data_IF_877851790359
#
_entry.id   IF_877851790359
#
_cell.length_a   1.000
_cell.length_b   1.000
_cell.length_c   1.000
_cell.angle_alpha   90.00
_cell.angle_beta   90.00
_cell.angle_gamma   90.00
#
_symmetry.space_group_name_H-M   'P 1'
#
loop_
_entity.id
_entity.type
_entity.pdbx_description
1 polymer ?
#
# COMPACT_ATOMS: atom_id res chain seq x y z
N UNK A 1 5.00 15.33 -9.30
CA UNK A 1 5.53 14.61 -8.15
C UNK A 1 6.86 13.75 -8.78
N UNK A 2 7.82 15.10 -8.23
CA UNK A 2 9.16 14.55 -8.69
C UNK A 2 9.02 13.01 -8.13
N UNK A 3 9.47 11.91 -8.69
CA UNK A 3 10.41 10.31 -8.58
C UNK A 3 11.32 11.19 -7.78
N UNK A 4 11.90 10.40 -6.95
CA UNK A 4 12.96 10.88 -5.68
C UNK A 4 14.03 9.92 -6.79
N UNK A 5 15.13 10.70 -7.37
CA UNK A 5 16.07 10.88 -8.20
C UNK A 5 16.82 9.04 -8.17
N UNK A 6 17.39 9.55 -6.49
CA UNK A 6 18.03 8.21 -6.13
C UNK A 6 17.54 7.01 -6.25
N UNK A 7 15.93 6.62 -6.13
CA UNK A 7 15.44 5.43 -6.43
C UNK A 7 15.68 4.96 -8.11
N UNK A 8 15.32 5.69 -9.30
CA UNK A 8 15.65 4.90 -10.42
C UNK A 8 17.22 5.11 -10.69
N UNK A 9 17.98 5.57 -10.07
CA UNK A 9 19.26 5.22 -10.07
C UNK A 9 19.56 3.85 -9.70
N UNK A 10 19.17 3.51 -8.43
CA UNK A 10 19.92 2.22 -7.98
C UNK A 10 18.70 1.47 -8.76
N UNK A 11 17.20 1.41 -9.27
CA UNK A 11 16.59 0.42 -9.63
C UNK A 11 17.41 -0.05 -11.53
N UNK A 12 18.22 1.71 -12.34
CA UNK A 12 19.01 0.98 -13.56
C UNK A 12 19.81 0.22 -13.01
N UNK A 13 20.69 0.44 -11.63
CA UNK A 13 21.97 -0.72 -11.44
C UNK A 13 22.02 -1.37 -11.32
N UNK A 14 20.44 -1.92 -10.51
CA UNK A 14 19.80 -3.51 -10.31
C UNK A 14 19.73 -3.84 -11.49
N UNK A 15 19.27 -3.32 -12.56
CA UNK A 15 19.14 -3.95 -13.70
C UNK A 15 20.28 -4.47 -14.54
N UNK A 16 21.37 -4.04 -14.04
CA UNK A 16 22.71 -4.13 -14.57
C UNK A 16 23.18 -5.40 -13.46
N UNK A 17 22.63 -5.17 -12.67
CA UNK A 17 23.06 -6.85 -11.93
C UNK A 17 23.77 -6.07 -10.32
N UNK A 18 23.95 -5.14 -10.36
CA UNK A 18 24.26 -4.37 -9.05
C UNK A 18 23.37 -4.74 -8.00
N UNK A 19 24.10 -5.85 -6.89
CA UNK A 19 23.62 -6.47 -5.82
C UNK A 19 23.54 -5.03 -4.82
N UNK A 20 24.62 -4.41 -4.64
CA UNK A 20 23.99 -3.14 -3.60
C UNK A 20 23.05 -2.20 -3.59
N UNK A 21 22.59 -2.28 -5.39
CA UNK A 21 21.53 -1.34 -5.86
C UNK A 21 20.39 -2.07 -5.20
N UNK A 22 20.42 -3.40 -5.35
CA UNK A 22 19.36 -4.39 -4.67
C UNK A 22 18.87 -3.89 -2.79
N UNK A 23 20.17 -3.98 -2.29
CA UNK A 23 19.89 -3.94 -0.78
C UNK A 23 19.66 -2.47 -0.37
N UNK A 24 19.93 -1.17 -1.26
CA UNK A 24 19.50 0.28 -0.78
C UNK A 24 17.97 0.39 -1.58
N UNK A 25 17.57 -0.40 -2.79
CA UNK A 25 16.08 -0.72 -3.05
C UNK A 25 15.41 -0.87 -1.42
N UNK A 26 15.60 -2.52 -0.99
CA UNK A 26 15.26 -3.06 -0.04
C UNK A 26 15.08 -2.35 1.54
N UNK A 27 16.31 -1.88 1.80
CA UNK A 27 16.31 -0.58 2.75
C UNK A 27 15.17 0.46 2.58
N UNK A 28 15.27 1.19 1.27
CA UNK A 28 14.34 2.44 1.29
C UNK A 28 12.80 1.87 1.30
N UNK A 29 12.11 0.84 0.71
CA UNK A 29 11.41 0.18 1.02
C UNK A 29 10.40 -1.00 1.43
N UNK A 30 11.54 -1.61 2.21
CA UNK A 30 10.85 -2.81 3.32
C UNK A 30 9.58 -2.38 4.20
N UNK A 31 10.13 -1.38 5.40
CA UNK A 31 8.91 -1.05 5.78
C UNK A 31 7.83 -0.18 5.63
N UNK A 32 7.42 0.17 4.25
CA UNK A 32 6.56 0.29 3.48
C UNK A 32 5.98 -0.56 3.10
N UNK A 33 6.78 -1.62 2.70
CA UNK A 33 6.16 -2.66 2.07
C UNK A 33 5.30 -3.60 3.08
N UNK A 34 6.21 -3.85 4.07
CA UNK A 34 6.14 -4.34 5.05
C UNK A 34 4.37 -3.67 5.80
N UNK A 35 4.01 -2.77 5.92
CA UNK A 35 3.05 -1.92 6.20
C UNK A 35 2.27 -1.94 5.41
N UNK A 36 2.10 -2.12 4.41
CA UNK A 36 1.21 -2.39 3.45
C UNK A 36 0.37 -4.08 3.16
N UNK A 37 1.81 -4.71 3.04
CA UNK A 37 1.52 -6.10 2.80
C UNK A 37 0.53 -6.67 4.26
N UNK A 38 1.18 -6.07 5.47
CA UNK A 38 0.17 -6.50 7.26
C UNK A 38 -1.09 -5.74 6.94
N UNK A 39 -1.33 -4.94 6.38
CA UNK A 39 -2.66 -4.67 6.12
C UNK A 39 -3.75 -5.08 5.03
N UNK A 40 -3.03 -6.10 4.08
CA UNK A 40 -3.70 -7.15 3.23
C UNK A 40 -3.80 -8.31 4.19
N UNK A 41 -2.70 -8.75 4.56
CA UNK A 41 -2.50 -10.69 4.69
C UNK A 41 -2.68 -10.56 6.65
N UNK A 42 -2.92 -9.63 7.21
CA UNK A 42 -2.93 -9.98 8.97
C UNK A 42 -1.93 -10.59 9.56
N UNK A 43 -0.89 -11.04 8.78
CA UNK A 43 0.71 -12.24 9.28
C UNK A 43 1.28 -12.05 9.14
N UNK A 44 2.54 -11.44 9.97
CA UNK A 44 3.58 -10.87 10.30
C UNK A 44 5.10 -12.45 9.20
N UNK A 45 4.89 -13.22 9.54
CA UNK A 45 5.85 -14.11 9.00
C UNK A 45 5.25 -14.47 7.01
N UNK A 46 4.19 -14.43 7.48
CA UNK A 46 3.59 -14.19 5.66
C UNK A 46 4.23 -13.07 4.72
N UNK A 47 3.98 -12.06 5.35
CA UNK A 47 4.58 -10.74 4.87
C UNK A 47 5.54 -10.54 4.59
N UNK A 48 6.25 -11.03 5.24
CA UNK A 48 7.71 -11.06 5.49
C UNK A 48 8.22 -12.16 4.41
N UNK A 49 7.72 -13.54 4.10
CA UNK A 49 7.92 -14.17 3.00
C UNK A 49 7.85 -13.45 1.14
N UNK A 50 6.21 -12.94 1.22
CA UNK A 50 5.90 -12.24 0.36
C UNK A 50 7.12 -11.16 0.40
N UNK A 51 7.35 -10.59 0.86
CA UNK A 51 8.41 -9.49 0.93
C UNK A 51 9.89 -10.27 0.41
N UNK A 52 10.28 -11.64 0.74
CA UNK A 52 11.44 -12.36 0.42
C UNK A 52 11.55 -12.45 -0.89
N UNK A 53 10.44 -13.08 -1.08
CA UNK A 53 10.11 -13.36 -2.31
C UNK A 53 9.77 -12.57 -3.48
N UNK A 54 9.14 -11.27 -3.19
CA UNK A 54 9.40 -10.20 -4.43
C UNK A 54 10.62 -9.82 -4.30
N UNK A 55 11.57 -10.16 -3.56
CA UNK A 55 12.84 -9.17 -3.75
C UNK A 55 13.69 -10.28 -4.64
N UNK A 56 13.94 -11.72 -3.94
CA UNK A 56 14.01 -12.94 -4.66
C UNK A 56 13.74 -12.53 -5.96
N UNK A 57 12.25 -12.90 -6.49
CA UNK A 57 11.96 -12.41 -8.14
C UNK A 57 12.87 -11.22 -9.18
N UNK A 58 12.64 -10.63 -8.33
CA UNK A 58 13.46 -9.08 -8.60
C UNK A 58 14.36 -9.33 -9.25
N UNK A 59 15.27 -10.44 -7.96
CA UNK A 59 16.89 -10.22 -8.00
C UNK A 59 17.27 -11.16 -9.18
N UNK A 60 16.34 -12.56 -9.31
CA UNK A 60 16.39 -13.75 -10.26
C UNK A 60 15.70 -13.09 -11.72
N UNK A 61 14.94 -12.09 -12.16
CA UNK A 61 14.88 -11.57 -13.09
C UNK A 61 15.03 -10.07 -13.53
N UNK A 62 15.95 -9.62 -12.90
CA UNK A 62 16.73 -8.43 -13.10
C UNK A 62 16.79 -8.02 -14.02
N UNK A 63 17.36 -8.65 -15.22
CA UNK A 63 18.11 -8.43 -16.58
C UNK A 63 16.94 -8.37 -17.64
N UNK A 64 15.79 -9.19 -17.44
CA UNK A 64 13.89 -8.87 -17.88
C UNK A 64 14.08 -7.80 -17.32
N UNK A 65 13.63 -7.16 -16.49
CA UNK A 65 12.90 -5.90 -15.99
C UNK A 65 13.29 -5.02 -16.77
N UNK A 66 11.90 -4.29 -17.16
CA UNK A 66 11.87 -2.96 -17.80
C UNK A 66 12.18 -2.08 -17.52
N UNK A 67 12.79 -0.78 -17.19
CA UNK A 67 13.07 0.14 -16.29
C UNK A 67 11.36 1.05 -16.15
N UNK A 68 11.90 1.31 -14.80
CA UNK A 68 10.53 2.41 -14.61
C UNK A 68 10.26 3.08 -14.18
N UNK A 69 9.87 4.32 -14.50
CA UNK A 69 9.60 5.89 -13.56
C UNK A 69 9.31 5.76 -11.97
N UNK A 70 8.73 4.60 -11.45
CA UNK A 70 8.34 4.85 -10.27
C UNK A 70 8.47 3.46 -9.52
N UNK A 71 9.24 3.39 -8.86
CA UNK A 71 9.75 1.98 -8.21
C UNK A 71 8.36 1.78 -7.45
N UNK A 72 8.63 2.58 -6.23
CA UNK A 72 7.71 2.43 -5.41
C UNK A 72 6.31 1.76 -6.10
N UNK A 73 5.60 2.36 -6.95
CA UNK A 73 4.34 1.54 -7.30
C UNK A 73 4.88 0.09 -7.53
N UNK A 74 5.64 0.11 -8.70
CA UNK A 74 6.10 -1.59 -9.29
C UNK A 74 6.24 -2.58 -8.03
N UNK A 75 7.05 -1.97 -6.69
CA UNK A 75 6.85 -2.44 -5.81
C UNK A 75 5.73 -3.20 -4.92
N UNK A 76 5.14 -1.96 -5.17
CA UNK A 76 3.43 -2.12 -4.02
C UNK A 76 2.70 -3.16 -4.52
N UNK A 77 2.73 -3.00 -6.23
CA UNK A 77 1.65 -3.91 -7.25
C UNK A 77 2.16 -4.96 -7.21
N UNK A 78 3.93 -5.24 -7.21
CA UNK A 78 4.12 -6.57 -6.78
C UNK A 78 4.18 -7.65 -5.93
N UNK A 79 3.86 -6.66 -4.86
CA UNK A 79 3.82 -7.37 -3.38
C UNK A 79 2.32 -7.78 -3.22
N UNK A 80 1.49 -6.97 -3.80
CA UNK A 80 -0.10 -7.02 -3.75
C UNK A 80 -0.72 -8.69 -4.53
N UNK A 81 0.28 -8.71 -6.15
CA UNK A 81 0.09 -9.96 -6.62
C UNK A 81 0.43 -10.78 -5.77
N UNK A 82 1.83 -11.01 -5.27
CA UNK A 82 2.69 -12.01 -4.32
C UNK A 82 1.63 -12.06 -3.49
N UNK A 83 1.03 -11.36 -2.16
CA UNK A 83 0.21 -11.50 -1.47
C UNK A 83 -1.49 -12.22 -1.79
N UNK A 84 -1.54 -11.97 -3.25
CA UNK A 84 -2.82 -12.64 -3.67
C UNK A 84 -2.46 -13.53 -3.82
N UNK A 85 -1.29 -14.08 -4.58
CA UNK A 85 -1.03 -15.60 -4.93
C UNK A 85 -0.64 -16.12 -3.50
N UNK A 86 -0.46 -15.45 -2.65
CA UNK A 86 -0.41 -16.75 -1.52
C UNK A 86 -1.20 -17.03 -0.92
N UNK A 87 -2.35 -16.25 -0.54
CA UNK A 87 -4.08 -16.01 -0.34
C UNK A 87 -4.60 -17.00 -1.41
N UNK A 88 -4.37 -17.11 -2.53
CA UNK A 88 -5.17 -18.28 -3.69
C UNK A 88 -4.11 -19.85 -3.46
N UNK A 89 -2.79 -19.63 -3.10
CA UNK A 89 -2.19 -21.02 -2.74
C UNK A 89 -2.60 -21.92 -1.09
N UNK A 90 -3.17 -20.87 -0.07
CA UNK A 90 -3.38 -21.46 1.25
C UNK A 90 -4.88 -22.04 0.68
N UNK A 91 -6.07 -20.90 -0.32
CA UNK A 91 -7.44 -20.67 -0.97
C UNK A 91 -7.76 -22.34 -1.34
N UNK A 92 -6.89 -22.49 -2.00
CA UNK A 92 -6.95 -23.76 -2.61
C UNK A 92 -7.20 -25.32 -2.11
N UNK A 93 -6.17 -25.04 -0.74
CA UNK A 93 -6.79 -25.99 0.60
C UNK A 93 -8.08 -25.87 1.06
N UNK A 94 -8.32 -24.39 1.11
CA UNK A 94 -10.31 -24.21 1.83
C UNK A 94 -10.81 -23.82 0.52
N UNK A 95 -11.85 -24.39 -0.34
CA UNK A 95 -12.37 -23.64 -1.43
C UNK A 95 -13.52 -22.78 -1.19
N UNK A 96 -13.78 -22.04 -2.27
CA UNK A 96 -14.66 -21.49 -2.34
C UNK A 96 -15.92 -20.26 -1.25
N UNK A 97 -15.55 -19.10 -1.28
CA UNK A 97 -16.72 -17.81 -0.94
C UNK A 97 -15.89 -16.33 -1.02
N UNK A 98 -14.59 -16.59 -1.31
CA UNK A 98 -13.77 -15.32 -1.38
C UNK A 98 -14.38 -13.89 -2.06
N UNK A 99 -15.42 -13.77 -2.78
CA UNK A 99 -15.53 -12.71 -4.03
C UNK A 99 -15.87 -11.59 -2.79
N UNK A 100 -16.52 -11.16 -1.96
CA UNK A 100 -16.85 -10.74 -0.73
C UNK A 100 -15.66 -10.48 0.30
N UNK A 101 -15.22 -10.78 0.48
CA UNK A 101 -13.95 -11.27 1.89
C UNK A 101 -12.60 -11.35 1.60
N UNK A 102 -12.61 -10.34 0.32
CA UNK A 102 -11.29 -9.83 -0.22
C UNK A 102 -11.23 -8.53 1.06
N UNK A 103 -11.42 -8.35 2.04
CA UNK A 103 -11.17 -7.32 2.51
C UNK A 103 -9.67 -6.89 2.81
N UNK A 104 -9.06 -5.76 2.34
CA UNK A 104 -8.03 -5.00 3.24
C UNK A 104 -8.89 -4.85 4.52
N UNK A 105 -8.63 -5.39 5.58
CA UNK A 105 -8.61 -5.49 7.12
C UNK A 105 -8.05 -4.51 7.50
N UNK A 106 -8.43 -3.51 7.92
CA UNK A 106 -7.89 -2.45 8.30
C UNK A 106 -8.29 -2.46 9.83
N UNK A 107 -7.77 -3.10 11.13
CA UNK A 107 -7.92 -2.85 12.18
C UNK A 107 -6.61 -1.46 12.39
N UNK A 108 -7.13 -0.33 12.41
CA UNK A 108 -6.04 0.71 12.82
C UNK A 108 -6.29 0.45 14.49
N UNK A 109 -5.64 -0.33 14.91
CA UNK A 109 -5.20 -0.39 16.45
C UNK A 109 -4.63 0.07 16.90
N UNK A 110 -4.93 -0.21 18.32
CA UNK A 110 -3.51 0.94 19.19
C UNK A 110 -1.87 0.55 18.97
N UNK A 111 -1.93 -0.91 18.44
CA UNK A 111 -0.69 -1.46 18.30
C UNK A 111 -0.17 -1.13 16.97
N UNK A 112 -0.75 -0.18 15.93
CA UNK A 112 -0.73 0.19 14.88
C UNK A 112 -0.24 1.63 14.59
N UNK A 113 -0.71 1.78 16.04
CA UNK A 113 -0.02 3.22 16.21
C UNK A 113 1.26 3.69 16.42
N UNK A 114 2.35 2.23 16.78
CA UNK A 114 3.50 2.67 17.20
C UNK A 114 4.53 2.86 16.34
N UNK A 115 3.67 2.94 14.64
CA UNK A 115 4.52 3.71 14.04
C UNK A 115 4.16 4.67 13.41
N UNK A 116 3.33 5.27 13.86
CA UNK A 116 2.88 7.02 13.72
C UNK A 116 3.81 7.19 15.47
N UNK A 117 4.96 7.66 15.23
CA UNK A 117 5.71 7.82 16.08
C UNK A 117 5.14 9.17 17.17
N UNK A 118 5.38 8.78 18.77
CA UNK A 118 5.42 9.59 19.84
C UNK A 118 4.40 10.95 19.82
N UNK A 119 3.75 11.46 19.12
CA UNK A 119 2.88 12.27 18.95
C UNK A 119 1.14 11.72 19.10
N UNK A 120 0.32 10.54 20.06
CA UNK A 120 -1.01 10.15 19.94
C UNK A 120 -1.82 11.16 19.77
N UNK A 121 -2.00 12.37 19.06
CA UNK A 121 -2.75 13.65 18.62
C UNK A 121 -4.08 12.95 18.68
N UNK A 122 -5.21 13.46 19.11
CA UNK A 122 -6.67 13.13 19.34
C UNK A 122 -7.06 12.96 17.93
N UNK A 123 -6.43 13.76 16.58
CA UNK A 123 -7.01 13.70 15.30
C UNK A 123 -6.26 12.59 14.73
N UNK A 124 -5.14 12.37 15.34
CA UNK A 124 -4.77 10.89 14.79
C UNK A 124 -5.32 9.74 14.92
N UNK A 125 -6.14 9.78 16.70
CA UNK A 125 -6.68 8.31 16.70
C UNK A 125 -8.19 8.60 16.13
N UNK A 126 -8.69 9.86 16.35
CA UNK A 126 -10.13 9.61 15.29
C UNK A 126 -10.17 9.22 13.71
N UNK A 127 -9.18 9.85 13.61
CA UNK A 127 -9.01 9.48 11.78
C UNK A 127 -8.68 8.00 11.83
N UNK A 128 -8.22 7.37 12.43
CA UNK A 128 -7.77 5.91 12.94
C UNK A 128 -9.18 4.93 12.79
N UNK A 129 -10.08 5.89 14.18
CA UNK A 129 -11.30 5.28 14.15
C UNK A 129 -12.67 5.71 13.04
N UNK A 130 -12.37 6.40 12.24
CA UNK A 130 -13.05 7.04 11.64
C UNK A 130 -12.78 5.71 10.16
N UNK A 131 -11.36 6.02 9.59
CA UNK A 131 -11.32 4.75 8.88
C UNK A 131 -11.69 3.53 8.82
N UNK A 132 -11.99 2.93 10.23
CA UNK A 132 -12.01 1.92 10.60
C UNK A 132 -13.10 1.51 10.59
N UNK A 133 -14.14 2.29 10.18
CA UNK A 133 -15.65 2.02 9.56
C UNK A 133 -16.18 2.59 8.32
N UNK A 134 -14.53 2.96 6.89
CA UNK A 134 -15.02 2.79 5.89
C UNK A 134 -15.32 1.03 5.24
N UNK A 135 -15.56 0.89 3.75
CA UNK A 135 -15.24 -0.84 3.64
C UNK A 135 -14.18 -0.96 3.11
N UNK A 136 -13.34 -1.92 3.31
CA UNK A 136 -11.99 -2.12 2.74
C UNK A 136 -11.64 -1.68 1.88
N UNK A 137 -12.50 -1.82 0.23
CA UNK A 137 -12.01 -1.08 -0.51
C UNK A 137 -11.80 0.24 -0.57
N UNK A 138 -12.89 1.58 0.32
CA UNK A 138 -12.28 2.71 0.39
C UNK A 138 -11.23 3.04 0.98
N UNK A 139 -10.60 1.92 2.29
CA UNK A 139 -9.63 2.03 2.93
C UNK A 139 -8.64 1.95 2.60
N UNK A 140 -8.45 0.91 1.20
CA UNK A 140 -7.34 0.57 0.34
C UNK A 140 -6.99 1.71 -0.12
N UNK A 141 -8.04 2.71 -1.16
CA UNK A 141 -7.65 3.53 -2.38
C UNK A 141 -7.18 4.84 -1.21
N UNK A 142 -8.01 5.43 -0.01
CA UNK A 142 -7.10 6.46 0.73
C UNK A 142 -5.53 5.79 0.68
N UNK A 143 -5.57 4.56 1.72
CA UNK A 143 -4.17 4.29 2.07
C UNK A 143 -2.96 4.50 0.81
N UNK A 144 -3.34 3.67 -0.30
CA UNK A 144 -2.71 4.26 -1.73
C UNK A 144 -2.44 5.94 -1.99
N UNK A 145 -3.97 6.26 -1.91
CA UNK A 145 -3.58 7.47 -2.47
C UNK A 145 -3.16 8.76 -1.78
N UNK A 146 -2.70 8.41 -0.23
CA UNK A 146 -2.49 9.54 0.62
C UNK A 146 -0.97 8.94 1.15
N UNK A 147 -0.87 7.94 1.16
CA UNK A 147 -0.19 7.34 2.04
C UNK A 147 1.72 7.06 1.07
N UNK A 148 0.83 6.09 0.27
CA UNK A 148 1.49 5.36 -0.91
C UNK A 148 1.68 6.11 -2.14
N UNK A 149 1.23 7.65 -1.80
CA UNK A 149 0.79 8.39 -3.47
C UNK A 149 1.18 8.25 -4.45
N UNK A 150 0.32 7.10 -4.74
CA UNK A 150 0.04 6.48 -5.80
C UNK A 150 -0.98 7.30 -7.01
N UNK A 151 -0.70 7.76 -7.75
CA UNK A 151 -1.48 7.93 -9.16
C UNK A 151 -2.68 7.84 -9.14
N UNK A 152 -4.27 8.04 -9.53
CA UNK A 152 -5.67 7.33 -10.08
C UNK A 152 -5.28 6.20 -10.79
N UNK A 153 -4.70 6.83 -11.62
CA UNK A 153 -4.55 6.06 -13.03
C UNK A 153 -3.64 4.62 -12.14
N UNK A 154 -2.58 4.72 -11.43
CA UNK A 154 -1.71 3.82 -10.98
C UNK A 154 -2.95 2.74 -10.09
N UNK A 155 -3.47 3.49 -9.07
CA UNK A 155 -4.80 2.85 -8.44
C UNK A 155 -5.25 1.96 -9.22
N UNK A 156 -5.82 2.27 -10.33
CA UNK A 156 -7.02 1.95 -11.29
C UNK A 156 -6.41 0.88 -11.92
N UNK A 157 -5.19 0.78 -12.03
CA UNK A 157 -4.95 -0.42 -12.81
C UNK A 157 -4.24 -1.49 -11.66
N UNK A 158 -3.91 -1.31 -10.17
CA UNK A 158 -3.60 -1.90 -8.82
C UNK A 158 -4.92 -2.63 -8.41
N UNK A 159 -6.19 -2.03 -8.20
CA UNK A 159 -7.38 -2.43 -8.03
C UNK A 159 -8.14 -2.66 -8.68
N UNK A 160 -7.79 -3.28 -10.07
CA UNK A 160 -8.75 -3.63 -11.07
C UNK A 160 -9.80 -2.93 -11.58
N UNK A 161 -9.69 -1.65 -11.62
CA UNK A 161 -11.07 -0.48 -11.58
C UNK A 161 -10.32 0.25 -12.88
N UNK A 162 -11.82 0.68 -13.06
CA UNK A 162 -12.05 1.66 -14.20
C UNK A 162 -11.71 2.97 -13.97
N UNK A 163 -10.88 4.18 -14.70
CA UNK A 163 -10.68 5.46 -14.00
C UNK A 163 -11.86 6.13 -13.17
N UNK A 164 -12.72 5.99 -13.91
CA UNK A 164 -14.06 6.85 -13.79
C UNK A 164 -14.56 6.30 -12.25
N UNK A 165 -14.37 4.64 -11.77
CA UNK A 165 -14.77 3.76 -11.23
C UNK A 165 -13.70 4.36 -9.72
N UNK A 166 -12.39 4.43 -9.69
CA UNK A 166 -11.29 4.91 -8.71
C UNK A 166 -11.50 6.36 -8.65
N UNK A 167 -12.13 7.07 -9.46
CA UNK A 167 -12.23 8.55 -9.05
C UNK A 167 -13.93 8.39 -8.04
N UNK A 168 -14.58 7.68 -8.17
CA UNK A 168 -15.63 7.40 -7.40
C UNK A 168 -15.83 6.76 -6.29
N UNK A 169 -15.02 5.65 -6.20
CA UNK A 169 -14.54 5.08 -4.79
C UNK A 169 -13.81 6.03 -3.93
N UNK A 170 -12.75 6.61 -4.73
CA UNK A 170 -11.58 7.45 -3.60
C UNK A 170 -12.46 9.07 -3.22
N UNK A 171 -13.76 9.89 -4.20
CA UNK A 171 -15.03 10.83 -3.53
C UNK A 171 -15.48 10.32 -2.91
N UNK A 172 -16.18 8.55 -3.28
CA UNK A 172 -16.82 8.54 -1.67
C UNK A 172 -16.25 7.66 -0.48
N UNK A 173 -15.38 7.57 -0.63
CA UNK A 173 -14.08 7.54 0.66
C UNK A 173 -14.36 8.28 1.83
N UNK A 174 -13.59 9.76 1.07
CA UNK A 174 -13.46 11.10 1.45
C UNK A 174 -14.59 11.43 1.97
N UNK A 175 -15.79 11.00 0.97
CA UNK A 175 -17.40 11.92 1.77
C UNK A 175 -17.60 11.37 3.03
N UNK A 176 -17.77 9.85 2.88
CA UNK A 176 -17.78 9.13 4.10
C UNK A 176 -16.67 9.52 5.40
N UNK A 177 -15.41 9.40 5.17
CA UNK A 177 -14.71 10.30 6.43
C UNK A 177 -14.96 11.68 6.57
N UNK A 178 -15.49 12.45 5.59
CA UNK A 178 -15.72 13.67 6.14
C UNK A 178 -17.42 13.94 7.30
N UNK A 179 -18.05 12.92 6.87
CA UNK A 179 -19.75 12.76 7.32
C UNK A 179 -18.93 11.75 9.15
N UNK A 180 -18.04 11.30 8.76
CA UNK A 180 -17.60 10.54 10.19
C UNK A 180 -16.92 11.12 11.62
N UNK A 181 -16.15 12.40 10.61
CA UNK A 181 -15.14 13.16 11.21
C UNK A 181 -16.10 14.62 11.68
N UNK A 182 -17.02 14.79 10.72
CA UNK A 182 -17.85 16.23 11.09
C UNK A 182 -16.77 17.35 10.57
N UNK A 183 -15.95 17.47 9.41
CA UNK A 183 -15.31 18.17 9.28
C UNK A 183 -15.27 18.71 7.79
N UNK A 184 -14.36 19.91 7.15
CA UNK A 184 -14.63 20.28 5.88
C UNK A 184 -13.56 19.37 5.50
N UNK A 185 -14.04 19.65 3.94
CA UNK A 185 -13.02 18.71 2.83
C UNK A 185 -11.26 19.01 3.16
N UNK A 186 -11.52 20.18 3.13
CA UNK A 186 -9.69 20.85 2.90
C UNK A 186 -9.32 20.78 4.14
N UNK A 187 -9.80 20.41 5.62
CA UNK A 187 -9.66 19.96 6.87
C UNK A 187 -9.05 18.93 6.71
N UNK A 188 -9.93 17.47 6.38
CA UNK A 188 -9.42 16.16 5.87
C UNK A 188 -8.68 16.11 5.21
N UNK A 189 -8.32 16.44 4.23
CA UNK A 189 -7.48 16.69 3.02
C UNK A 189 -5.95 17.30 4.46
N UNK A 190 -5.76 18.25 4.60
CA UNK A 190 -4.44 18.47 5.59
C UNK A 190 -4.07 17.35 6.26
N UNK A 191 -5.16 16.88 7.09
CA UNK A 191 -4.98 15.87 7.64
C UNK A 191 -4.48 14.59 7.60
N UNK A 192 -5.19 13.91 6.53
CA UNK A 192 -4.45 12.88 5.57
C UNK A 192 -3.17 13.17 4.73
N UNK A 193 -2.95 14.51 4.91
CA UNK A 193 -1.37 14.36 4.45
C UNK A 193 -0.40 14.75 5.47
N UNK A 194 -0.87 15.46 6.46
CA UNK A 194 0.32 15.72 8.20
C UNK A 194 0.00 14.06 8.65
N UNK A 195 -0.49 13.33 8.46
CA UNK A 195 0.01 11.80 8.79
C UNK A 195 1.29 11.14 8.30
N UNK A 196 1.23 11.25 7.34
CA UNK A 196 2.34 10.98 6.68
C UNK A 196 3.79 11.19 7.21
N UNK A 197 3.64 12.05 8.82
CA UNK A 197 5.31 12.47 8.88
C UNK A 197 5.56 11.80 10.13
#
# INVERSE_FOLDING_TARGET
>A
MKANPGNNQFWSRLLQGDRQALNEIYRLHADALFRYGIRLLHDENAVQDCIHDLFLKIWSNHARLSDTDNVRYYLISSLRNTIINYRNQQGKIEHQELQERDGFAMDFTVESQYILKEEQTEKAQRLAEAMNQLTARQKEIIYLRYFEELSYDQIAEMMDLSKKGTYKLSARALEALREILQVEKAVLIALLVSLKH
#
